data_IF_686147965804
#
_entry.id   IF_686147965804
#
_cell.length_a   1.000
_cell.length_b   1.000
_cell.length_c   1.000
_cell.angle_alpha   90.00
_cell.angle_beta   90.00
_cell.angle_gamma   90.00
#
_symmetry.space_group_name_H-M   'P 1'
#
loop_
_entity.id
_entity.type
_entity.pdbx_description
1 polymer ?
#
# COMPACT_ATOMS: atom_id res chain seq x y z
N UNK A 1 19.42 53.89 25.51
CA UNK A 1 19.08 52.36 24.83
C UNK A 1 18.32 51.99 23.58
N UNK A 2 19.10 51.52 22.85
CA UNK A 2 18.92 51.25 21.45
C UNK A 2 17.49 50.25 21.61
N UNK A 3 16.35 49.99 20.62
CA UNK A 3 15.95 49.17 20.30
C UNK A 3 15.59 48.66 19.28
N UNK A 4 16.69 48.43 18.29
CA UNK A 4 16.55 47.47 16.90
C UNK A 4 15.37 46.52 17.10
N UNK A 5 13.81 47.55 16.36
CA UNK A 5 13.12 46.24 15.78
C UNK A 5 13.41 45.44 14.84
N UNK A 6 13.84 44.37 13.80
CA UNK A 6 14.11 43.34 13.35
C UNK A 6 12.56 43.31 12.98
N UNK A 7 11.84 43.42 11.72
CA UNK A 7 10.83 42.41 10.67
C UNK A 7 11.29 41.30 10.61
N UNK A 8 10.72 40.29 11.52
CA UNK A 8 10.96 38.84 11.31
C UNK A 8 10.19 38.76 9.77
N UNK A 9 11.32 38.58 8.79
CA UNK A 9 10.98 37.84 7.62
C UNK A 9 10.18 36.32 7.82
N UNK A 10 8.70 36.65 7.65
CA UNK A 10 8.19 35.52 7.33
C UNK A 10 8.40 34.78 6.25
N UNK A 11 8.94 33.72 6.69
CA UNK A 11 9.33 32.34 5.95
C UNK A 11 7.80 32.34 4.58
N UNK A 12 7.86 33.05 3.50
CA UNK A 12 7.16 32.51 2.52
C UNK A 12 7.76 31.39 2.11
N UNK A 13 6.84 30.17 3.04
CA UNK A 13 6.18 28.82 2.58
C UNK A 13 6.32 29.24 0.45
N UNK A 14 7.43 28.75 0.11
CA UNK A 14 7.35 28.91 -1.50
C UNK A 14 6.09 27.77 -2.18
N UNK A 15 4.98 28.35 -2.42
CA UNK A 15 3.99 27.68 -2.92
C UNK A 15 4.96 26.74 -3.72
N UNK A 16 4.53 25.46 -3.70
CA UNK A 16 4.88 24.42 -4.60
C UNK A 16 4.31 24.54 -5.65
N UNK A 17 5.64 24.55 -6.83
CA UNK A 17 5.60 24.84 -7.98
C UNK A 17 4.66 23.80 -8.60
N UNK A 18 4.41 23.70 -10.07
CA UNK A 18 3.78 22.69 -10.84
C UNK A 18 5.04 22.01 -11.21
N UNK A 19 6.08 22.00 -11.03
CA UNK A 19 7.42 21.37 -11.50
C UNK A 19 7.70 19.95 -10.07
N UNK A 20 7.16 20.33 -8.82
CA UNK A 20 6.82 19.05 -8.12
C UNK A 20 6.08 17.91 -8.08
N UNK A 21 5.12 17.94 -8.98
CA UNK A 21 4.53 16.98 -9.61
C UNK A 21 5.42 15.46 -9.82
N UNK A 22 6.97 15.98 -10.62
CA UNK A 22 7.73 15.15 -11.46
C UNK A 22 7.96 14.65 -9.81
N UNK A 23 8.68 15.27 -8.79
CA UNK A 23 9.54 14.55 -7.74
C UNK A 23 8.55 13.77 -6.91
N UNK A 24 6.89 13.72 -7.08
CA UNK A 24 6.43 12.75 -6.32
C UNK A 24 6.22 11.28 -6.93
N UNK A 25 6.15 9.99 -5.90
CA UNK A 25 6.22 8.97 -6.58
C UNK A 25 4.83 8.17 -7.32
N UNK A 26 5.01 7.61 -8.03
CA UNK A 26 3.67 7.29 -9.61
C UNK A 26 2.87 6.80 -8.45
N UNK A 27 2.83 5.88 -7.68
CA UNK A 27 1.62 5.44 -6.96
C UNK A 27 1.15 6.62 -6.02
N UNK A 28 1.31 7.47 -5.49
CA UNK A 28 1.16 8.86 -5.01
C UNK A 28 0.55 9.95 -5.77
N UNK A 29 0.14 9.96 -7.06
CA UNK A 29 0.05 10.93 -7.36
C UNK A 29 -1.86 11.48 -7.44
N UNK A 30 -1.97 12.53 -7.57
CA UNK A 30 -3.62 12.98 -7.94
C UNK A 30 -3.87 13.29 -8.87
N UNK A 31 -5.15 13.82 -9.46
CA UNK A 31 -5.57 14.08 -10.95
C UNK A 31 -4.78 15.60 -10.76
N UNK A 32 -4.76 16.49 -10.23
CA UNK A 32 -4.18 17.24 -9.86
C UNK A 32 -2.38 17.61 -10.47
N UNK A 33 -1.92 16.56 -9.59
CA UNK A 33 -0.59 16.30 -10.37
C UNK A 33 -0.18 15.98 -11.64
N UNK A 34 -0.89 15.26 -12.23
CA UNK A 34 -1.51 15.24 -13.78
C UNK A 34 -1.88 16.24 -14.54
N UNK A 35 -2.54 17.55 -13.70
CA UNK A 35 -2.73 18.90 -14.58
C UNK A 35 -1.85 19.82 -14.18
N UNK A 36 -0.80 19.29 -13.26
CA UNK A 36 0.21 20.41 -13.33
C UNK A 36 1.74 19.75 -14.58
N UNK A 37 1.84 18.67 -14.58
CA UNK A 37 2.35 17.89 -15.41
C UNK A 37 2.51 18.19 -16.50
N UNK A 38 0.42 18.07 -17.08
CA UNK A 38 0.41 18.70 -18.14
C UNK A 38 0.61 20.16 -18.60
N UNK A 39 0.54 20.59 -17.93
CA UNK A 39 0.41 22.42 -18.07
C UNK A 39 2.40 22.76 -17.92
N UNK A 40 3.44 21.84 -17.52
CA UNK A 40 4.54 22.20 -17.47
C UNK A 40 5.19 22.01 -18.98
N UNK A 41 4.89 20.58 -19.29
CA UNK A 41 4.71 19.79 -20.52
C UNK A 41 4.08 20.57 -22.00
N UNK A 42 3.06 21.54 -21.70
CA UNK A 42 2.29 21.54 -22.71
C UNK A 42 3.40 23.10 -22.94
N UNK A 43 3.97 23.96 -21.97
CA UNK A 43 4.61 25.23 -21.83
C UNK A 43 6.07 24.82 -22.83
N UNK A 44 6.57 23.68 -22.19
CA UNK A 44 7.36 23.38 -23.25
C UNK A 44 7.95 22.76 -24.58
N UNK A 45 6.58 22.21 -24.86
CA UNK A 45 6.30 22.40 -26.10
C UNK A 45 5.72 23.21 -26.72
N UNK A 46 5.07 24.10 -26.72
CA UNK A 46 4.75 25.12 -26.79
C UNK A 46 6.07 26.16 -27.90
N UNK A 47 7.01 26.76 -26.36
CA UNK A 47 8.51 26.91 -26.60
C UNK A 47 9.25 26.33 -28.00
N UNK A 48 9.11 25.14 -27.71
CA UNK A 48 9.73 24.08 -28.93
C UNK A 48 8.88 24.56 -30.77
N UNK A 49 7.56 24.74 -30.12
CA UNK A 49 7.09 24.54 -31.55
C UNK A 49 7.73 26.03 -32.19
N UNK A 50 7.84 27.15 -31.18
CA UNK A 50 7.76 28.51 -31.73
C UNK A 50 9.35 28.96 -32.62
N UNK A 51 10.04 27.60 -32.32
CA UNK A 51 11.58 27.68 -33.57
C UNK A 51 11.09 27.97 -35.10
N UNK A 52 11.97 28.58 -35.87
CA UNK A 52 11.47 29.00 -36.86
C UNK A 52 11.62 28.16 -38.54
N UNK A 53 12.06 26.74 -37.92
CA UNK A 53 12.56 25.53 -38.53
C UNK A 53 11.25 25.00 -39.27
N UNK A 54 10.95 24.76 -40.78
CA UNK A 54 10.16 24.29 -41.50
C UNK A 54 10.11 22.56 -41.03
N UNK A 55 8.76 22.06 -41.11
CA UNK A 55 8.58 21.04 -41.01
C UNK A 55 8.34 20.56 -39.38
N UNK A 56 9.74 20.95 -38.41
CA UNK A 56 9.27 20.85 -37.35
C UNK A 56 8.13 20.95 -36.50
N UNK A 57 7.30 22.03 -36.78
CA UNK A 57 6.23 22.14 -36.20
C UNK A 57 4.91 21.64 -36.80
N UNK A 58 4.95 20.74 -37.48
CA UNK A 58 4.01 19.59 -37.80
C UNK A 58 3.98 18.14 -37.52
N UNK A 59 5.63 18.33 -36.70
CA UNK A 59 6.09 16.93 -36.13
C UNK A 59 5.70 17.00 -34.67
N UNK A 60 6.17 18.45 -34.03
CA UNK A 60 5.76 18.14 -33.16
C UNK A 60 3.93 18.51 -32.05
N UNK A 61 3.50 19.14 -33.75
CA UNK A 61 1.49 19.16 -32.68
C UNK A 61 1.34 17.72 -32.61
N UNK A 62 1.82 16.86 -33.65
CA UNK A 62 1.94 15.04 -33.53
C UNK A 62 1.97 14.57 -32.66
N UNK A 63 2.99 14.90 -32.03
CA UNK A 63 3.92 14.40 -30.78
C UNK A 63 2.64 15.05 -29.43
N UNK A 64 2.50 16.29 -29.67
CA UNK A 64 1.50 16.71 -28.44
C UNK A 64 0.33 16.34 -28.32
N UNK A 65 -0.60 16.05 -29.30
CA UNK A 65 -1.36 14.78 -29.56
C UNK A 65 -1.20 13.53 -28.61
N UNK A 66 -0.11 13.06 -29.07
CA UNK A 66 0.17 11.44 -28.25
C UNK A 66 0.46 11.80 -26.99
N UNK A 67 1.27 12.71 -26.90
CA UNK A 67 1.42 13.36 -24.92
C UNK A 67 0.60 13.62 -24.36
N UNK A 68 -0.37 14.16 -25.23
CA UNK A 68 -1.97 14.57 -24.60
C UNK A 68 -2.92 13.32 -24.13
N UNK A 69 -3.03 11.63 -25.17
CA UNK A 69 -3.56 10.99 -25.02
C UNK A 69 -2.80 9.93 -23.53
N UNK A 70 -1.18 10.19 -23.95
CA UNK A 70 -0.21 9.46 -22.49
C UNK A 70 -1.09 10.27 -21.43
N UNK A 71 -1.33 11.66 -20.98
CA UNK A 71 -1.11 12.45 -19.77
C UNK A 71 -2.91 12.06 -19.46
N UNK A 72 -4.24 12.03 -20.64
CA UNK A 72 -5.74 11.20 -20.42
C UNK A 72 -5.51 10.13 -19.50
N UNK A 73 -4.92 8.93 -20.37
CA UNK A 73 -4.29 7.52 -19.81
C UNK A 73 -3.81 7.67 -18.49
N UNK A 74 -3.25 8.72 -18.10
CA UNK A 74 -2.47 8.80 -16.64
C UNK A 74 -3.17 8.75 -15.87
N UNK A 75 -3.94 10.22 -16.09
CA UNK A 75 -4.81 10.56 -15.41
C UNK A 75 -6.32 9.71 -14.77
N UNK A 76 -6.46 8.82 -16.24
CA UNK A 76 -7.74 7.79 -15.64
C UNK A 76 -6.84 6.55 -14.81
N UNK A 77 -6.10 6.45 -14.62
CA UNK A 77 -5.16 5.50 -13.93
C UNK A 77 -5.36 5.71 -12.56
N UNK A 78 -4.81 7.17 -12.27
CA UNK A 78 -4.47 7.80 -10.94
C UNK A 78 -6.11 8.02 -10.87
N UNK A 79 -7.37 8.35 -11.28
CA UNK A 79 -8.20 8.74 -10.53
C UNK A 79 -8.84 7.27 -10.22
N UNK A 80 -9.01 6.06 -11.28
CA UNK A 80 -9.37 4.41 -10.52
C UNK A 80 -8.59 3.99 -9.49
N UNK A 81 -6.97 4.29 -9.12
CA UNK A 81 -6.06 4.04 -8.51
C UNK A 81 -7.03 4.88 -6.85
N UNK A 82 -7.19 6.09 -6.93
CA UNK A 82 -7.09 6.76 -6.46
C UNK A 82 -8.79 6.63 -5.01
N UNK A 83 -9.85 6.50 -6.46
CA UNK A 83 -10.71 5.81 -5.48
C UNK A 83 -10.89 4.65 -4.93
N UNK A 84 -10.49 3.41 -5.87
CA UNK A 84 -10.15 1.90 -5.32
C UNK A 84 -9.62 2.18 -3.93
N UNK A 85 -8.51 3.08 -3.74
CA UNK A 85 -7.59 3.25 -2.42
C UNK A 85 -8.67 3.60 -1.30
N UNK A 86 -9.72 4.21 -1.68
CA UNK A 86 -10.35 5.21 -1.15
C UNK A 86 -11.52 4.40 -0.46
N UNK A 87 -12.06 3.57 -1.28
CA UNK A 87 -13.41 2.33 -1.28
C UNK A 87 -12.36 1.52 -0.50
N UNK A 88 -11.32 0.71 -0.28
CA UNK A 88 -10.71 -0.16 -0.02
C UNK A 88 -10.37 0.42 2.04
N UNK A 89 -10.34 1.34 1.91
CA UNK A 89 -9.81 2.35 3.18
C UNK A 89 -11.12 2.60 4.24
N UNK A 90 -12.41 2.36 2.94
CA UNK A 90 -13.79 2.77 4.27
C UNK A 90 -13.81 1.44 4.39
N UNK A 91 -14.22 0.26 3.51
CA UNK A 91 -14.04 -0.74 3.77
C UNK A 91 -13.15 -1.30 5.14
N UNK A 92 -11.97 -1.43 5.25
CA UNK A 92 -11.21 -1.24 6.05
C UNK A 92 -11.68 -0.83 7.76
N UNK A 93 -12.34 0.84 7.61
CA UNK A 93 -12.55 1.23 8.57
C UNK A 93 -14.50 0.81 9.59
N UNK A 94 -14.55 0.16 8.20
CA UNK A 94 -16.38 -0.09 8.39
C UNK A 94 -15.80 -1.47 9.00
N UNK A 95 -14.96 -2.18 8.50
CA UNK A 95 -14.69 -3.55 9.52
C UNK A 95 -13.46 -3.53 10.64
N UNK A 96 -13.36 -2.45 10.97
CA UNK A 96 -12.36 -2.34 11.88
C UNK A 96 -13.35 -1.62 13.26
N UNK A 97 -14.47 -1.41 12.84
CA UNK A 97 -15.52 -0.64 13.88
C UNK A 97 -16.63 -1.75 14.59
N UNK A 98 -16.48 -2.77 13.43
CA UNK A 98 -17.53 -4.14 13.35
C UNK A 98 -16.96 -4.84 14.74
N UNK A 99 -15.44 -5.21 13.92
CA UNK A 99 -14.43 -5.97 15.01
C UNK A 99 -14.75 -5.35 16.42
N UNK A 100 -14.32 -3.82 16.68
CA UNK A 100 -14.74 -3.24 17.41
C UNK A 100 -15.69 -3.13 18.18
N UNK A 101 -16.89 -3.35 17.48
CA UNK A 101 -17.64 -3.84 18.20
C UNK A 101 -18.20 -5.36 18.54
N UNK A 102 -18.25 -6.04 17.69
CA UNK A 102 -18.04 -7.37 18.47
C UNK A 102 -17.35 -7.56 19.41
N UNK A 103 -16.19 -7.07 19.95
CA UNK A 103 -15.45 -7.13 20.75
C UNK A 103 -15.91 -6.36 22.14
N UNK A 104 -16.73 -5.63 22.06
CA UNK A 104 -17.63 -4.69 23.46
C UNK A 104 -18.96 -5.25 23.56
N UNK A 105 -19.63 -6.34 22.22
CA UNK A 105 -20.99 -6.84 22.42
C UNK A 105 -20.36 -8.45 23.14
N UNK A 106 -19.29 -8.84 23.09
CA UNK A 106 -19.27 -9.61 23.76
C UNK A 106 -19.38 -9.44 25.46
N UNK A 107 -19.63 -10.29 26.84
CA UNK A 107 -20.31 -10.19 27.69
C UNK A 107 -19.46 -8.90 28.57
N UNK A 108 -19.65 -7.90 28.83
CA UNK A 108 -18.91 -7.00 30.31
C UNK A 108 -18.79 -7.60 30.65
N UNK A 109 -17.45 -8.76 30.23
CA UNK A 109 -16.28 -9.20 31.87
C UNK A 109 -15.07 -9.54 31.18
N UNK A 110 -14.50 -8.73 31.58
CA UNK A 110 -12.55 -8.66 31.41
C UNK A 110 -12.35 -8.91 30.02
N UNK A 111 -11.26 -8.00 29.26
CA UNK A 111 -11.16 -8.18 28.21
C UNK A 111 -9.80 -9.30 28.25
N UNK A 112 -9.57 -9.93 29.43
CA UNK A 112 -8.76 -11.35 30.11
C UNK A 112 -8.98 -12.71 30.45
N UNK A 113 -10.61 -12.76 30.66
CA UNK A 113 -11.14 -13.96 30.95
C UNK A 113 -12.51 -14.28 30.69
N UNK A 114 -12.55 -15.02 29.25
CA UNK A 114 -13.74 -15.65 29.33
C UNK A 114 -14.13 -17.14 30.11
N UNK A 115 -15.08 -16.46 31.35
CA UNK A 115 -15.42 -17.92 31.87
C UNK A 115 -16.82 -18.66 31.20
N UNK A 116 -16.44 -19.81 30.72
CA UNK A 116 -17.52 -20.71 29.88
C UNK A 116 -18.12 -21.38 30.73
N UNK A 117 -18.85 -20.76 31.39
CA UNK A 117 -19.89 -21.89 32.97
C UNK A 117 -18.89 -22.61 34.14
N UNK A 118 -19.39 -23.11 35.30
CA UNK A 118 -19.10 -23.32 36.21
C UNK A 118 -17.74 -24.69 35.84
N UNK A 119 -17.10 -25.20 34.50
CA UNK A 119 -16.47 -26.41 34.78
C UNK A 119 -15.80 -26.06 33.50
N UNK A 120 -15.75 -24.84 33.07
CA UNK A 120 -15.02 -24.46 31.93
C UNK A 120 -13.73 -23.65 32.13
N UNK A 121 -12.32 -23.69 31.95
CA UNK A 121 -11.26 -23.27 31.99
C UNK A 121 -11.29 -21.63 31.76
N UNK A 122 -11.16 -20.54 32.15
CA UNK A 122 -10.25 -19.54 31.70
C UNK A 122 -9.95 -18.99 30.77
N UNK A 123 -10.00 -18.62 29.61
CA UNK A 123 -9.11 -18.70 28.37
C UNK A 123 -9.04 -17.37 28.46
N UNK A 124 -7.42 -17.33 28.58
CA UNK A 124 -6.99 -15.63 28.23
C UNK A 124 -6.51 -15.59 27.19
N UNK A 125 -6.82 -14.63 26.03
CA UNK A 125 -6.43 -14.46 25.01
C UNK A 125 -4.84 -14.03 24.29
N UNK A 126 -4.35 -13.50 25.62
CA UNK A 126 -2.86 -12.78 25.76
C UNK A 126 -1.76 -13.99 25.78
N UNK A 127 -2.40 -15.13 26.28
CA UNK A 127 -0.94 -16.08 26.81
C UNK A 127 -0.53 -16.83 25.47
N UNK A 128 0.91 -16.73 25.53
CA UNK A 128 1.42 -16.76 24.43
C UNK A 128 1.74 -18.20 24.42
N UNK A 129 1.55 -19.24 25.59
CA UNK A 129 1.30 -20.53 25.63
C UNK A 129 -0.03 -21.22 25.56
N UNK A 130 -1.23 -20.14 25.21
CA UNK A 130 -2.45 -21.08 24.88
C UNK A 130 -2.58 -21.61 24.08
N UNK A 131 -3.15 -23.35 23.67
CA UNK A 131 -3.57 -24.01 22.83
C UNK A 131 -3.92 -23.06 21.58
N UNK A 132 -3.19 -22.88 20.42
CA UNK A 132 -3.70 -22.28 19.28
C UNK A 132 -4.14 -22.66 18.13
N UNK A 133 -4.06 -24.61 18.40
CA UNK A 133 -4.46 -25.72 17.41
C UNK A 133 -5.25 -26.79 18.08
N UNK A 134 -6.13 -27.18 17.48
CA UNK A 134 -7.00 -28.30 17.99
C UNK A 134 -6.34 -29.62 17.35
N UNK A 135 -6.79 -30.94 18.40
CA UNK A 135 -5.71 -32.01 18.06
C UNK A 135 -6.06 -32.31 17.07
N UNK A 136 -6.95 -31.77 16.03
CA UNK A 136 -6.79 -32.81 14.61
C UNK A 136 -5.85 -31.73 13.72
N UNK A 137 -5.74 -30.61 14.05
CA UNK A 137 -4.28 -29.95 13.44
C UNK A 137 -3.17 -30.41 13.50
N UNK A 138 -2.95 -30.64 15.15
CA UNK A 138 -1.68 -31.11 15.32
C UNK A 138 -1.38 -32.78 14.94
N UNK A 139 -2.58 -34.12 14.91
CA UNK A 139 -2.70 -35.07 14.44
C UNK A 139 -2.00 -35.21 12.96
N UNK A 140 -2.92 -34.47 12.11
CA UNK A 140 -2.48 -34.37 10.40
C UNK A 140 -0.93 -33.19 10.43
N UNK A 141 -0.08 -32.61 11.26
CA UNK A 141 0.90 -32.13 11.15
C UNK A 141 2.07 -33.29 11.20
N UNK A 142 1.74 -33.57 12.47
CA UNK A 142 2.53 -35.22 12.93
C UNK A 142 2.10 -36.22 11.83
N UNK A 143 1.12 -36.92 11.17
CA UNK A 143 1.15 -37.75 10.20
C UNK A 143 1.83 -37.30 8.96
N UNK A 144 1.86 -35.55 8.64
CA UNK A 144 2.69 -35.39 7.37
C UNK A 144 4.36 -35.09 8.25
N UNK A 145 4.09 -35.27 8.81
CA UNK A 145 6.41 -35.07 9.20
C UNK A 145 6.52 -36.57 9.42
N UNK A 146 5.66 -37.48 9.76
CA UNK A 146 5.98 -39.15 9.81
C UNK A 146 6.42 -39.27 7.97
N UNK A 147 5.56 -38.68 7.54
CA UNK A 147 5.39 -39.23 5.78
C UNK A 147 6.94 -39.08 5.16
N UNK A 148 7.17 -37.61 5.39
CA UNK A 148 8.01 -36.88 5.34
C UNK A 148 9.37 -37.29 5.98
N UNK A 149 9.41 -38.13 7.01
CA UNK A 149 10.59 -38.62 7.63
C UNK A 149 11.08 -39.88 7.19
N UNK A 150 9.87 -40.67 6.73
CA UNK A 150 9.74 -41.73 6.12
C UNK A 150 10.43 -42.27 4.52
N UNK A 151 9.78 -41.09 3.86
CA UNK A 151 10.60 -40.50 2.54
C UNK A 151 12.00 -39.64 2.41
N UNK A 152 12.25 -39.54 3.78
CA UNK A 152 13.50 -38.64 3.58
C UNK A 152 14.32 -39.90 3.78
N UNK A 153 13.97 -40.89 4.93
CA UNK A 153 14.96 -42.27 5.45
C UNK A 153 14.81 -43.14 3.99
N UNK A 154 14.08 -43.45 3.17
CA UNK A 154 14.25 -43.81 1.90
C UNK A 154 15.43 -43.39 0.94
N UNK A 155 14.91 -42.10 0.46
CA UNK A 155 15.64 -41.26 -0.12
C UNK A 155 17.37 -41.45 0.16
N UNK A 156 17.60 -41.23 1.83
CA UNK A 156 19.12 -41.39 2.25
C UNK A 156 19.53 -42.82 1.82
N UNK A 157 18.86 -43.82 2.09
CA UNK A 157 19.31 -45.08 1.91
C UNK A 157 19.55 -45.61 0.32
N UNK A 158 18.81 -44.83 -0.59
CA UNK A 158 19.25 -45.00 -2.23
C UNK A 158 20.24 -43.98 -2.55
N UNK A 159 20.34 -42.74 -2.06
CA UNK A 159 21.84 -41.89 -1.89
C UNK A 159 23.09 -42.65 -1.49
N UNK A 160 22.88 -43.63 -0.39
CA UNK A 160 24.02 -44.47 0.35
C UNK A 160 24.32 -45.67 -0.69
N UNK A 161 23.36 -46.06 -1.47
CA UNK A 161 23.55 -47.24 -2.39
C UNK A 161 24.40 -46.65 -3.75
N UNK A 162 24.21 -45.44 -3.90
CA UNK A 162 24.91 -44.49 -5.29
C UNK A 162 26.49 -44.34 -4.58
N UNK A 163 26.79 -43.75 -3.36
CA UNK A 163 28.03 -43.97 -2.80
C UNK A 163 29.11 -44.96 -2.56
N UNK A 164 28.32 -46.29 -2.89
CA UNK A 164 29.43 -47.13 -2.79
C UNK A 164 30.01 -47.45 -3.95
#
# INVERSE_FOLDING_TARGET
MQGHEHPEEGEEKEEPGPDNAFEKSPFQLTAEDVYDISYVVGREILKISSEPQGEVPTRVAQLQFKIVRILEMLEALVNESNLTVEELKMERDNLKKEVEGLRKEGPPGNAEQLSLGPDKMIIDLTDPNRPRFTLQELRDVLQERNQLKAQLLITQEELQCYKR
#
